data_IF_950893176793
#
_entry.id   IF_950893176793
#
_cell.length_a   1.000
_cell.length_b   1.000
_cell.length_c   1.000
_cell.angle_alpha   90.00
_cell.angle_beta   90.00
_cell.angle_gamma   90.00
#
_symmetry.space_group_name_H-M   'P 1'
#
loop_
_entity.id
_entity.type
_entity.pdbx_description
1 polymer ?
#
# COMPACT_ATOMS: atom_id res chain seq x y z
N UNK A 1 1.21 3.30 -8.08
CA UNK A 1 0.58 2.52 -7.59
C UNK A 1 -0.87 2.23 -6.75
N UNK A 2 -2.01 1.66 -7.63
CA UNK A 2 -2.92 1.42 -7.06
C UNK A 2 -3.39 0.19 -6.07
N UNK A 3 -3.56 0.08 -4.79
CA UNK A 3 -3.96 -1.00 -3.77
C UNK A 3 -5.34 -0.66 -3.06
N UNK A 4 -5.88 0.13 -4.08
CA UNK A 4 -7.44 0.80 -3.48
C UNK A 4 -8.36 -0.41 -3.21
N UNK A 5 -9.29 -0.24 -2.99
CA UNK A 5 -10.41 -1.40 -2.48
C UNK A 5 -10.01 -2.62 -2.73
N UNK A 6 -8.78 -2.65 -2.02
CA UNK A 6 -8.68 -4.54 -1.69
C UNK A 6 -8.92 -5.03 0.02
N UNK A 7 -8.22 -6.25 -0.06
CA UNK A 7 -8.51 -6.70 1.86
C UNK A 7 -7.41 -6.55 2.63
N UNK A 8 -6.46 -5.52 2.19
CA UNK A 8 -5.40 -5.34 2.96
C UNK A 8 -5.44 -4.90 4.44
N UNK A 9 -5.31 -5.95 5.33
CA UNK A 9 -4.89 -5.71 6.92
C UNK A 9 -4.41 -5.13 7.81
N UNK A 10 -2.62 -5.03 7.01
CA UNK A 10 -1.45 -4.85 7.14
C UNK A 10 -0.67 -4.89 5.91
N UNK A 11 0.26 -4.13 6.32
CA UNK A 11 1.36 -4.02 5.07
C UNK A 11 2.70 -4.08 5.82
N UNK A 12 3.55 -5.40 5.28
CA UNK A 12 4.72 -5.44 6.00
C UNK A 12 6.17 -4.43 5.89
N UNK A 13 6.44 -4.26 7.32
CA UNK A 13 7.37 -3.12 7.48
C UNK A 13 8.46 -3.36 6.03
N UNK A 14 9.02 -2.02 5.53
CA UNK A 14 9.88 -2.00 4.45
C UNK A 14 9.52 -2.64 3.02
N UNK A 15 8.28 -2.74 2.57
CA UNK A 15 7.53 -3.70 1.52
C UNK A 15 7.78 -2.69 0.21
N UNK A 16 7.52 -1.29 0.83
CA UNK A 16 7.45 -0.59 -0.12
C UNK A 16 9.03 0.27 -0.69
N UNK A 17 10.34 -0.15 0.46
CA UNK A 17 11.75 0.16 0.42
C UNK A 17 12.22 0.02 -0.84
N UNK A 18 11.91 -0.60 -2.01
CA UNK A 18 12.53 -1.08 -2.90
C UNK A 18 12.21 -0.23 -3.99
N UNK A 19 10.75 0.33 -3.94
CA UNK A 19 10.32 1.69 -5.51
C UNK A 19 10.96 2.78 -4.82
N UNK A 20 11.75 2.83 -4.82
CA UNK A 20 12.63 4.05 -4.54
C UNK A 20 12.09 5.31 -5.46
N UNK A 21 11.26 4.82 -6.99
CA UNK A 21 10.84 5.96 -7.68
C UNK A 21 9.30 6.33 -7.60
N UNK A 22 9.01 5.70 -6.28
CA UNK A 22 7.30 5.82 -6.29
C UNK A 22 6.79 7.42 -6.20
N UNK A 23 6.02 7.75 -6.63
CA UNK A 23 5.51 9.10 -6.26
C UNK A 23 4.08 9.32 -5.62
N UNK A 24 3.27 8.15 -6.07
CA UNK A 24 2.12 8.51 -5.22
C UNK A 24 1.57 6.59 -5.43
N UNK A 25 0.76 6.39 -4.06
CA UNK A 25 0.37 5.58 -4.32
C UNK A 25 -1.22 5.75 -3.08
N UNK A 26 -2.17 4.75 -3.71
CA UNK A 26 -3.93 4.83 -3.42
C UNK A 26 -3.49 3.71 -2.44
N UNK A 27 -4.10 3.48 -0.94
CA UNK A 27 -3.96 2.71 -0.16
C UNK A 27 -5.72 2.74 0.83
N UNK A 28 -6.80 3.24 -0.20
CA UNK A 28 -7.85 3.47 0.57
C UNK A 28 -8.95 2.61 -0.07
N UNK A 29 -10.24 2.47 0.68
CA UNK A 29 -11.11 1.36 1.20
C UNK A 29 -10.54 0.00 0.95
N UNK A 30 -9.08 0.10 2.39
CA UNK A 30 -8.98 -1.69 2.38
C UNK A 30 -9.17 -1.56 4.00
N UNK A 31 -9.40 -2.71 4.64
CA UNK A 31 -9.95 -3.10 5.96
C UNK A 31 -8.72 -2.87 6.90
N UNK A 32 -7.89 -1.58 6.89
CA UNK A 32 -6.75 -2.17 8.02
C UNK A 32 -7.05 -2.03 9.39
N UNK A 33 -6.36 -3.19 9.91
CA UNK A 33 -5.99 -3.16 11.44
C UNK A 33 -5.27 -2.07 12.22
#
# INVERSE_FOLDING_TARGET
LYLSENKLQSVPYGVFDSLTNLQTMFLDNNPWD
#
